data_IF_152188403554
#
_entry.id   IF_152188403554
#
_cell.length_a   1.000
_cell.length_b   1.000
_cell.length_c   1.000
_cell.angle_alpha   90.00
_cell.angle_beta   90.00
_cell.angle_gamma   90.00
#
_symmetry.space_group_name_H-M   'P 1'
#
loop_
_entity.id
_entity.type
_entity.pdbx_description
1 polymer ?
#
# COMPACT_ATOMS: atom_id res chain seq x y z
N UNK A 1 -9.92 0.31 7.60
CA UNK A 1 -8.83 0.58 6.75
C UNK A 1 -7.49 1.14 8.03
N UNK A 2 -7.66 1.89 8.92
CA UNK A 2 -6.53 2.98 9.33
C UNK A 2 -5.59 1.68 10.41
N UNK A 3 -6.40 0.51 10.93
CA UNK A 3 -5.98 -0.40 11.56
C UNK A 3 -5.12 -1.35 10.92
N UNK A 4 -5.73 -1.81 9.76
CA UNK A 4 -5.26 -2.65 8.90
C UNK A 4 -3.56 -2.23 7.93
N UNK A 5 -4.11 -0.69 7.72
CA UNK A 5 -2.73 -0.03 7.42
C UNK A 5 -1.30 0.13 8.26
N UNK A 6 -2.20 0.18 9.86
CA UNK A 6 -0.74 0.37 10.62
C UNK A 6 -0.26 -1.19 10.88
N UNK A 7 -0.92 -1.94 10.21
CA UNK A 7 -0.40 -3.24 10.28
C UNK A 7 0.21 -3.79 9.29
N UNK A 8 0.36 -3.16 8.34
CA UNK A 8 1.10 -3.22 6.88
C UNK A 8 2.28 -2.35 7.15
N UNK A 9 1.73 -1.36 7.84
CA UNK A 9 3.14 -0.02 7.96
C UNK A 9 3.89 -0.71 9.11
N UNK A 10 3.52 -1.05 10.12
CA UNK A 10 4.07 -1.93 11.19
C UNK A 10 4.95 -3.62 11.03
N UNK A 11 4.03 -3.97 9.87
CA UNK A 11 4.86 -4.93 9.20
C UNK A 11 6.10 -5.23 8.75
N UNK A 12 6.15 -3.98 7.54
CA UNK A 12 7.32 -3.31 6.77
C UNK A 12 8.13 -2.68 8.03
N UNK A 13 7.49 -2.57 9.21
CA UNK A 13 8.99 -1.17 10.24
C UNK A 13 8.95 -2.39 11.40
N UNK A 14 8.65 -3.59 11.43
CA UNK A 14 8.97 -4.51 12.15
C UNK A 14 10.32 -5.23 11.34
N UNK A 15 10.59 -5.59 10.32
CA UNK A 15 11.22 -5.74 9.73
C UNK A 15 12.44 -5.31 9.01
N UNK A 16 12.48 -3.70 9.94
CA UNK A 16 13.85 -3.08 9.51
C UNK A 16 14.17 -2.46 10.97
N UNK A 17 13.82 -2.79 11.98
CA UNK A 17 13.77 -2.13 13.44
C UNK A 17 14.56 -3.36 14.60
N UNK A 18 14.40 -5.03 13.68
CA UNK A 18 15.38 -5.84 14.60
C UNK A 18 17.24 -6.11 13.86
N UNK A 19 17.28 -5.11 13.84
CA UNK A 19 18.64 -5.11 13.37
C UNK A 19 19.87 -3.71 13.97
N UNK A 20 19.58 -3.62 15.03
CA UNK A 20 20.68 -2.55 15.91
C UNK A 20 20.85 -3.36 17.53
N UNK A 21 22.04 -4.12 17.75
CA UNK A 21 22.79 -4.21 18.43
C UNK A 21 23.06 -2.65 19.13
N UNK A 22 21.66 -2.54 20.33
CA UNK A 22 21.57 -1.49 21.26
C UNK A 22 23.28 -1.88 22.31
N UNK A 23 23.99 -0.68 21.23
CA UNK A 23 25.15 -0.13 22.08
C UNK A 23 25.02 0.86 22.96
N UNK A 24 24.52 0.53 24.17
CA UNK A 24 24.62 1.31 25.26
C UNK A 24 25.56 2.57 25.34
N UNK A 25 25.44 3.58 25.62
CA UNK A 25 26.74 4.41 25.25
C UNK A 25 27.67 4.63 26.66
N UNK A 26 28.49 3.91 26.91
CA UNK A 26 29.94 3.65 27.85
C UNK A 26 30.34 5.09 27.78
N UNK A 27 30.41 6.11 28.93
CA UNK A 27 31.11 7.37 28.95
C UNK A 27 32.49 7.82 28.63
N UNK A 28 32.72 8.54 28.39
CA UNK A 28 34.32 9.66 27.95
C UNK A 28 35.17 8.97 28.77
N UNK A 29 36.78 9.01 28.77
CA UNK A 29 37.57 9.76 27.53
C UNK A 29 38.78 9.88 27.34
N UNK A 30 39.71 10.17 26.99
CA UNK A 30 39.96 11.41 26.65
C UNK A 30 41.17 11.36 25.54
N UNK A 31 40.82 12.37 24.79
CA UNK A 31 41.65 13.49 23.89
C UNK A 31 43.58 13.06 23.16
N UNK A 32 43.65 13.18 22.02
CA UNK A 32 44.88 14.03 21.52
C UNK A 32 44.53 14.21 19.92
N UNK A 33 45.02 15.90 19.36
CA UNK A 33 44.69 16.23 18.19
C UNK A 33 45.62 15.90 17.17
N UNK A 34 45.57 15.40 15.65
CA UNK A 34 46.28 15.43 14.84
C UNK A 34 45.81 15.98 13.66
N UNK A 35 45.84 16.90 12.90
CA UNK A 35 46.00 16.88 11.72
C UNK A 35 45.12 16.83 10.19
N UNK A 36 44.64 17.91 9.40
CA UNK A 36 43.85 18.33 8.05
C UNK A 36 45.33 17.57 7.27
N UNK A 37 44.88 16.40 6.57
CA UNK A 37 45.85 15.98 5.15
C UNK A 37 44.74 15.99 4.47
N UNK A 38 44.58 16.24 2.92
CA UNK A 38 43.79 15.92 1.86
C UNK A 38 44.36 14.71 0.95
N UNK A 39 43.35 14.14 0.16
CA UNK A 39 42.76 12.41 0.35
C UNK A 39 44.00 11.86 -0.60
N UNK A 40 43.79 10.79 -0.57
CA UNK A 40 44.43 9.91 -1.92
C UNK A 40 44.13 9.81 -2.58
N UNK A 41 44.32 10.13 -4.25
CA UNK A 41 43.67 9.17 -5.24
C UNK A 41 43.16 7.91 -5.38
N UNK A 42 41.64 7.71 -5.62
CA UNK A 42 41.14 6.32 -6.02
C UNK A 42 42.09 5.79 -7.07
N UNK A 43 42.63 4.73 -6.58
CA UNK A 43 42.99 3.93 -7.49
C UNK A 43 42.16 2.15 -7.20
N UNK A 44 41.66 2.31 -8.19
CA UNK A 44 40.88 1.07 -8.61
C UNK A 44 41.59 0.01 -7.63
N UNK A 45 40.46 -0.44 -6.90
CA UNK A 45 41.12 -1.74 -5.68
C UNK A 45 41.96 -2.78 -7.05
N UNK A 46 43.05 -3.04 -6.22
CA UNK A 46 43.55 -4.75 -6.78
C UNK A 46 42.71 -5.77 -7.01
N UNK A 47 42.85 -6.49 -8.12
CA UNK A 47 41.83 -7.56 -8.17
C UNK A 47 41.64 -8.71 -6.91
N UNK A 48 43.04 -8.43 -5.40
CA UNK A 48 42.70 -9.45 -4.63
C UNK A 48 41.85 -8.56 -3.53
N UNK A 49 42.40 -7.41 -3.61
CA UNK A 49 41.47 -6.49 -2.01
C UNK A 49 39.79 -6.44 -2.86
N UNK A 50 39.43 -6.77 -3.82
CA UNK A 50 38.36 -6.39 -4.35
C UNK A 50 37.47 -7.87 -4.30
N UNK A 51 37.97 -9.02 -4.08
CA UNK A 51 37.79 -10.40 -3.64
C UNK A 51 37.36 -10.49 -2.37
N UNK A 52 38.38 -10.12 -1.55
CA UNK A 52 38.76 -10.12 0.00
C UNK A 52 37.46 -9.17 0.65
N UNK A 53 36.91 -7.80 -0.14
CA UNK A 53 35.96 -6.93 0.16
C UNK A 53 34.80 -7.53 0.09
N UNK A 54 34.45 -8.19 -0.96
CA UNK A 54 33.13 -9.13 -1.67
C UNK A 54 33.21 -10.08 -0.21
N UNK A 55 33.75 -10.87 -0.15
CA UNK A 55 33.61 -11.95 0.94
C UNK A 55 33.19 -11.37 2.31
N UNK A 56 33.78 -10.26 2.59
CA UNK A 56 33.58 -9.61 3.69
C UNK A 56 32.32 -8.71 4.20
N UNK A 57 31.82 -8.11 2.34
CA UNK A 57 30.71 -7.49 2.22
C UNK A 57 29.36 -8.52 2.56
N UNK A 58 29.52 -9.94 1.87
CA UNK A 58 28.41 -10.73 1.99
C UNK A 58 28.53 -11.52 3.11
N UNK A 59 29.30 -11.39 4.28
CA UNK A 59 29.43 -12.40 5.20
C UNK A 59 28.90 -11.36 6.15
N UNK A 60 29.07 -10.00 6.19
CA UNK A 60 28.55 -8.65 7.26
C UNK A 60 27.36 -8.58 6.83
N UNK A 61 26.84 -7.95 5.53
CA UNK A 61 25.40 -7.99 5.35
C UNK A 61 24.08 -9.26 5.20
N UNK A 62 25.19 -9.76 4.97
CA UNK A 62 24.04 -11.47 4.81
C UNK A 62 23.78 -12.01 5.95
N UNK A 63 24.37 -11.24 7.31
CA UNK A 63 24.47 -12.41 8.45
C UNK A 63 22.85 -11.92 8.95
N UNK A 64 22.47 -11.00 8.70
CA UNK A 64 20.71 -10.64 9.82
C UNK A 64 20.35 -9.82 8.77
N UNK A 65 18.91 -9.49 8.67
CA UNK A 65 18.17 -8.30 8.02
C UNK A 65 17.46 -8.58 6.94
N UNK A 66 17.28 -7.55 6.04
CA UNK A 66 16.74 -7.41 4.94
C UNK A 66 17.83 -8.31 3.54
N UNK A 67 18.33 -8.43 3.99
CA UNK A 67 19.92 -9.12 3.31
C UNK A 67 19.98 -10.32 3.51
N UNK A 68 19.44 -10.83 4.25
CA UNK A 68 19.61 -12.22 4.91
C UNK A 68 19.79 -13.91 4.07
N UNK A 69 18.59 -13.44 2.84
CA UNK A 69 18.31 -14.64 2.23
C UNK A 69 19.02 -14.67 1.00
N UNK A 70 19.40 -13.32 0.45
CA UNK A 70 20.76 -13.40 -0.64
C UNK A 70 21.56 -13.91 -0.59
N UNK A 71 21.59 -14.84 -2.03
CA UNK A 71 22.65 -15.39 -2.46
C UNK A 71 24.18 -14.62 -2.62
N UNK A 72 24.96 -15.53 -1.98
CA UNK A 72 26.81 -15.02 -1.77
C UNK A 72 26.66 -13.82 -3.16
N UNK A 73 26.39 -14.58 -4.72
CA UNK A 73 26.46 -14.16 -5.30
C UNK A 73 26.00 -12.70 -5.74
N UNK A 74 24.83 -12.69 -5.31
CA UNK A 74 24.02 -11.70 -5.44
C UNK A 74 25.06 -10.14 -4.46
N UNK A 75 24.68 -10.44 -3.00
CA UNK A 75 26.10 -9.94 -2.03
C UNK A 75 27.12 -9.57 -2.73
N UNK A 76 27.47 -10.06 -3.71
CA UNK A 76 28.81 -10.40 -4.36
C UNK A 76 28.79 -9.12 -5.57
N UNK A 77 27.91 -9.28 -6.35
CA UNK A 77 27.36 -8.13 -7.23
C UNK A 77 27.44 -7.07 -6.39
N UNK A 78 26.32 -6.56 -5.88
CA UNK A 78 26.08 -5.50 -4.86
C UNK A 78 27.30 -4.84 -4.52
N UNK A 79 28.30 -5.58 -3.75
CA UNK A 79 29.50 -5.62 -3.65
C UNK A 79 30.27 -4.60 -4.67
N UNK A 80 30.70 -5.14 -5.82
CA UNK A 80 31.02 -4.64 -7.15
C UNK A 80 30.74 -3.29 -7.42
N UNK A 81 29.01 -3.24 -7.94
CA UNK A 81 28.47 -2.27 -7.93
C UNK A 81 28.91 -0.93 -6.85
N UNK A 82 28.59 -0.96 -5.46
CA UNK A 82 28.95 -0.33 -4.75
C UNK A 82 30.47 -0.20 -4.82
N UNK A 83 31.71 -0.69 -5.04
CA UNK A 83 33.08 -0.18 -4.87
C UNK A 83 33.28 0.26 -6.83
N UNK A 84 32.18 0.38 -7.97
CA UNK A 84 32.15 1.37 -8.92
C UNK A 84 32.10 2.65 -8.27
N UNK A 85 31.70 3.17 -7.16
CA UNK A 85 31.14 4.64 -6.99
C UNK A 85 31.79 4.93 -5.31
N UNK A 86 32.32 3.87 -4.28
CA UNK A 86 32.35 4.31 -2.90
C UNK A 86 33.89 3.71 -2.44
N UNK A 87 34.04 4.20 -1.41
CA UNK A 87 35.49 3.51 -1.44
C UNK A 87 35.23 2.13 -0.17
N UNK A 88 35.74 1.71 -0.32
CA UNK A 88 36.02 0.21 0.32
C UNK A 88 35.85 -0.04 1.72
N UNK A 89 35.77 1.66 2.84
CA UNK A 89 35.66 1.38 4.04
C UNK A 89 34.75 2.20 4.14
N UNK A 90 33.79 2.52 3.50
CA UNK A 90 32.29 2.75 2.87
C UNK A 90 31.69 1.77 2.92
N UNK A 91 31.76 0.57 1.75
CA UNK A 91 31.37 -0.75 1.51
C UNK A 91 31.16 -1.46 2.21
N UNK A 92 31.94 -1.66 3.62
CA UNK A 92 32.07 -2.43 4.54
C UNK A 92 31.76 -2.00 5.73
N UNK A 93 31.56 -0.67 6.03
CA UNK A 93 30.56 0.42 6.80
C UNK A 93 29.58 -0.46 6.44
N UNK A 94 28.37 0.17 4.95
CA UNK A 94 27.27 -0.26 4.71
C UNK A 94 26.88 -1.68 5.30
N UNK A 95 28.17 -2.89 4.70
CA UNK A 95 27.78 -4.24 5.22
C UNK A 95 27.73 -4.55 6.72
N UNK A 96 27.98 -3.70 7.60
CA UNK A 96 28.07 -4.23 8.79
C UNK A 96 27.29 -2.88 9.59
N UNK A 97 26.48 -2.28 9.06
CA UNK A 97 26.10 -0.98 10.10
C UNK A 97 24.81 -0.80 9.24
N UNK A 98 24.60 -0.93 8.16
CA UNK A 98 23.21 -0.73 7.32
C UNK A 98 24.30 0.73 6.66
N UNK A 99 23.26 1.12 5.71
CA UNK A 99 23.50 2.42 5.25
C UNK A 99 23.41 3.81 5.31
N UNK A 100 23.89 5.05 5.61
CA UNK A 100 23.36 6.32 5.85
C UNK A 100 21.94 6.82 5.05
N UNK A 101 21.65 7.49 5.46
CA UNK A 101 20.38 8.54 4.79
C UNK A 101 20.99 8.52 3.28
N UNK A 102 21.66 9.31 3.43
CA UNK A 102 22.42 9.76 1.80
C UNK A 102 23.07 9.11 1.50
N UNK A 103 23.37 7.95 1.41
CA UNK A 103 23.98 6.40 0.64
C UNK A 103 22.19 5.81 0.25
N UNK A 104 21.06 5.58 0.24
CA UNK A 104 20.33 5.18 0.67
C UNK A 104 19.92 4.53 -1.31
N UNK A 105 20.06 5.87 -2.21
CA UNK A 105 19.97 6.10 -3.51
C UNK A 105 21.02 5.02 -4.05
N UNK A 106 22.06 5.47 -3.92
CA UNK A 106 23.20 4.73 -4.60
C UNK A 106 23.38 3.07 -4.18
N UNK A 107 22.69 2.56 -2.81
CA UNK A 107 22.36 1.31 -2.24
C UNK A 107 21.29 0.41 -3.26
N UNK A 108 20.39 1.08 -3.48
CA UNK A 108 19.43 1.03 -4.07
C UNK A 108 19.51 0.85 -5.72
N UNK A 109 20.00 1.53 -6.03
CA UNK A 109 20.72 1.36 -7.66
C UNK A 109 21.51 0.32 -7.45
N UNK A 110 22.71 0.20 -6.62
CA UNK A 110 23.40 -1.78 -6.75
C UNK A 110 22.41 -2.55 -6.70
N UNK A 111 21.78 -2.27 -6.11
CA UNK A 111 20.55 -3.43 -5.53
C UNK A 111 19.83 -4.00 -7.05
N UNK A 112 19.36 -2.61 -7.71
CA UNK A 112 19.09 -3.31 -8.54
C UNK A 112 19.41 -3.85 -9.92
N UNK A 113 20.65 -2.96 -10.28
CA UNK A 113 21.60 -3.49 -11.22
C UNK A 113 22.20 -5.31 -10.97
N UNK A 114 22.08 -5.60 -9.58
CA UNK A 114 21.75 -6.78 -9.41
C UNK A 114 20.67 -7.76 -9.27
N UNK A 115 19.65 -7.33 -9.55
CA UNK A 115 18.21 -7.80 -9.68
C UNK A 115 18.16 -8.45 -8.16
N UNK A 116 18.36 -7.61 -7.07
CA UNK A 116 18.70 -8.19 -5.94
C UNK A 116 17.04 -7.76 -5.23
N UNK A 117 16.50 -6.41 -5.70
CA UNK A 117 15.35 -5.81 -4.92
C UNK A 117 14.28 -6.42 -4.48
N UNK A 118 13.75 -7.36 -5.09
CA UNK A 118 12.58 -8.84 -4.98
C UNK A 118 13.09 -9.55 -4.09
N UNK A 119 14.36 -9.94 -3.67
CA UNK A 119 14.55 -10.69 -2.43
C UNK A 119 14.71 -9.93 -1.10
N UNK A 120 15.30 -8.71 -1.54
CA UNK A 120 15.36 -7.78 -0.60
C UNK A 120 13.79 -7.57 0.34
N UNK A 121 12.70 -7.43 -0.90
CA UNK A 121 11.28 -7.30 -0.41
C UNK A 121 10.66 -8.65 0.36
N UNK A 122 11.18 -9.46 -0.26
CA UNK A 122 10.50 -11.17 0.27
C UNK A 122 10.78 -10.61 1.52
N UNK A 123 12.29 -11.21 1.87
CA UNK A 123 12.75 -11.52 2.97
C UNK A 123 12.26 -10.13 3.95
N UNK A 124 12.05 -8.59 3.91
CA UNK A 124 11.53 -7.76 4.92
C UNK A 124 9.95 -8.62 5.03
N UNK A 125 9.21 -8.73 4.16
CA UNK A 125 7.78 -9.10 4.29
C UNK A 125 7.09 -10.13 5.18
N UNK A 126 8.49 -11.23 5.02
CA UNK A 126 8.80 -12.19 5.49
C UNK A 126 8.84 -12.40 6.85
N UNK A 127 10.04 -11.35 7.37
CA UNK A 127 10.36 -10.92 9.07
C UNK A 127 9.52 -10.01 9.35
N UNK A 128 8.83 -8.93 8.66
CA UNK A 128 7.72 -8.27 9.09
C UNK A 128 5.99 -9.11 9.63
N UNK A 129 5.86 -10.03 8.81
CA UNK A 129 4.30 -11.21 8.79
C UNK A 129 4.47 -11.89 9.89
N UNK A 130 5.54 -12.47 10.58
CA UNK A 130 5.96 -13.47 11.49
C UNK A 130 5.80 -13.20 12.73
N UNK A 131 4.92 -12.10 13.11
CA UNK A 131 4.62 -11.87 14.52
C UNK A 131 3.39 -12.07 15.29
N UNK A 132 3.48 -12.67 16.70
CA UNK A 132 2.86 -13.44 17.73
C UNK A 132 1.37 -13.02 17.82
N UNK A 133 0.92 -12.02 17.19
CA UNK A 133 -0.47 -11.06 17.07
C UNK A 133 -0.63 -10.75 15.88
N UNK A 134 -0.80 -11.30 14.38
CA UNK A 134 -1.11 -10.46 13.13
C UNK A 134 -2.34 -11.78 12.55
N UNK A 135 -2.76 -10.71 11.45
CA UNK A 135 -3.84 -12.19 10.16
C UNK A 135 -3.02 -13.07 9.86
N UNK A 136 -4.03 -14.02 9.43
CA UNK A 136 -3.58 -15.12 8.99
C UNK A 136 -1.91 -15.10 7.94
N UNK A 137 -0.73 -16.67 8.03
CA UNK A 137 0.31 -15.96 7.30
C UNK A 137 0.17 -15.89 5.91
N UNK A 138 0.15 -14.64 5.08
CA UNK A 138 0.56 -14.29 3.76
C UNK A 138 1.77 -14.78 3.63
N UNK A 139 1.29 -15.30 2.21
CA UNK A 139 3.27 -15.72 1.50
C UNK A 139 3.41 -14.10 0.87
N UNK A 140 4.63 -13.92 1.29
CA UNK A 140 5.47 -12.67 0.39
C UNK A 140 4.84 -12.88 -0.96
N UNK A 141 5.35 -13.77 -1.81
CA UNK A 141 5.12 -14.29 -2.90
C UNK A 141 3.89 -13.64 -3.84
N UNK A 142 2.67 -14.46 -3.40
CA UNK A 142 1.84 -13.34 -3.26
C UNK A 142 1.22 -11.86 -3.48
N UNK A 143 1.75 -11.72 -2.05
CA UNK A 143 1.94 -9.70 -1.93
C UNK A 143 2.32 -9.04 -3.21
N UNK A 144 3.45 -9.57 -3.61
CA UNK A 144 4.52 -8.97 -4.52
C UNK A 144 3.90 -9.38 -5.70
N UNK A 145 2.96 -9.87 -6.17
CA UNK A 145 1.82 -10.82 -7.72
C UNK A 145 1.56 -8.95 -8.20
N UNK A 146 2.66 -9.05 -8.96
CA UNK A 146 2.14 -7.48 -10.70
C UNK A 146 2.69 -6.45 -9.87
N UNK A 147 3.30 -6.37 -8.91
CA UNK A 147 4.50 -5.41 -8.25
C UNK A 147 5.96 -5.32 -9.14
N UNK A 148 6.10 -4.12 -9.73
CA UNK A 148 7.25 -4.37 -10.56
C UNK A 148 8.56 -3.57 -9.60
N UNK A 149 9.93 -3.87 -10.18
CA UNK A 149 10.96 -3.21 -9.34
C UNK A 149 10.94 -2.05 -9.77
N UNK A 150 10.41 -1.00 -10.37
CA UNK A 150 10.40 0.32 -10.79
C UNK A 150 9.47 0.64 -10.03
N UNK A 151 8.54 -0.26 -9.00
CA UNK A 151 7.67 0.58 -7.74
C UNK A 151 7.96 0.29 -6.72
N UNK A 152 8.95 -0.73 -6.68
CA UNK A 152 9.52 -1.10 -5.48
C UNK A 152 10.93 -0.17 -4.58
N UNK A 153 11.74 0.13 -6.12
CA UNK A 153 12.59 0.70 -5.61
C UNK A 153 12.58 2.25 -5.09
N UNK A 154 11.51 2.87 -5.56
CA UNK A 154 11.46 4.11 -4.32
C UNK A 154 11.09 4.31 -3.13
N UNK A 155 10.35 2.85 -2.90
CA UNK A 155 9.89 2.58 -1.26
C UNK A 155 11.25 2.64 -0.68
N UNK A 156 12.10 1.15 -1.16
CA UNK A 156 13.63 1.26 -0.61
C UNK A 156 14.29 2.63 -0.24
N UNK A 157 14.24 3.29 -1.00
CA UNK A 157 15.27 4.71 -1.35
C UNK A 157 14.35 5.49 0.16
N UNK A 158 13.15 5.44 0.12
CA UNK A 158 12.41 6.58 1.41
C UNK A 158 12.53 5.70 2.58
N UNK A 159 12.96 4.09 2.64
CA UNK A 159 12.97 3.76 3.80
C UNK A 159 14.54 3.83 4.58
N UNK A 160 15.48 3.71 3.34
CA UNK A 160 16.75 3.98 3.98
C UNK A 160 17.19 5.21 4.13
N UNK A 161 16.74 6.08 3.41
CA UNK A 161 17.15 7.45 3.71
C UNK A 161 16.68 7.93 4.82
N UNK A 162 16.07 7.24 5.97
CA UNK A 162 15.72 8.32 6.67
C UNK A 162 16.51 8.02 8.60
N UNK A 163 17.17 8.91 9.08
CA UNK A 163 17.74 8.52 10.47
C UNK A 163 17.20 7.67 11.63
N UNK A 164 17.56 6.60 12.11
CA UNK A 164 17.07 5.71 13.04
C UNK A 164 15.70 5.03 12.96
N UNK A 165 15.57 4.66 11.77
CA UNK A 165 14.28 3.81 11.77
C UNK A 165 12.98 4.65 12.57
N UNK A 166 12.52 5.50 12.45
CA UNK A 166 11.64 6.36 12.52
C UNK A 166 10.86 6.31 11.51
N UNK A 167 9.24 6.28 11.36
CA UNK A 167 8.30 6.42 11.15
C UNK A 167 7.91 7.34 10.08
N UNK A 168 7.72 6.80 8.75
CA UNK A 168 7.46 7.51 7.65
C UNK A 168 6.21 8.50 8.16
N UNK A 169 6.20 9.95 7.75
CA UNK A 169 4.77 10.43 7.84
C UNK A 169 3.80 9.27 6.75
N UNK A 170 2.61 8.99 7.73
CA UNK A 170 2.21 7.69 7.43
C UNK A 170 1.06 8.16 6.05
N UNK A 171 0.97 9.04 5.44
CA UNK A 171 0.50 9.88 4.36
C UNK A 171 1.57 9.62 2.92
N UNK A 172 3.02 9.36 2.94
CA UNK A 172 3.77 9.55 1.95
C UNK A 172 3.83 8.07 1.75
N UNK A 173 4.12 7.05 2.60
CA UNK A 173 4.55 5.56 2.27
C UNK A 173 2.89 5.29 1.68
N UNK A 174 2.01 5.82 2.70
CA UNK A 174 0.26 5.25 1.94
C UNK A 174 0.23 5.60 0.19
N UNK A 175 0.94 6.91 0.05
CA UNK A 175 0.67 7.20 -1.28
C UNK A 175 1.51 6.76 -2.09
N UNK A 176 2.91 6.17 -1.92
CA UNK A 176 3.71 5.16 -2.37
C UNK A 176 3.12 3.87 -2.66
N UNK A 177 2.49 3.10 -1.40
CA UNK A 177 2.24 1.89 -1.38
C UNK A 177 1.00 1.79 -2.39
N UNK A 178 -0.25 3.36 -2.79
CA UNK A 178 -1.26 3.20 -3.25
C UNK A 178 -1.28 3.05 -4.74
N UNK A 179 -0.24 3.11 -5.29
CA UNK A 179 0.65 3.09 -6.50
C UNK A 179 0.64 1.96 -6.96
N UNK A 180 0.39 0.74 -5.96
CA UNK A 180 0.69 -0.83 -6.27
C UNK A 180 0.11 -1.70 -5.82
N UNK A 181 -0.03 -2.91 -6.59
CA UNK A 181 -0.95 -3.80 -5.62
C UNK A 181 -0.66 -4.53 -4.91
N UNK A 182 -0.09 -3.96 -4.05
CA UNK A 182 0.40 -4.44 -2.87
C UNK A 182 -0.98 -4.70 -1.81
N UNK A 183 -1.78 -3.44 -1.42
CA UNK A 183 -2.90 -3.44 -0.89
C UNK A 183 -4.06 -4.50 -1.50
N UNK A 184 -4.33 -4.43 -3.10
CA UNK A 184 -5.21 -5.59 -3.06
C UNK A 184 -4.54 -6.84 -2.75
N UNK A 185 -3.11 -7.19 -3.09
CA UNK A 185 -2.77 -8.82 -3.01
C UNK A 185 -3.48 -8.98 -1.47
N UNK A 186 -2.53 -7.55 -0.12
CA UNK A 186 -2.73 -8.15 1.06
C UNK A 186 -4.72 -8.73 1.60
N UNK A 187 -5.64 -8.03 1.08
CA UNK A 187 -6.72 -8.47 0.75
C UNK A 187 -6.94 -10.02 0.04
N UNK A 188 -6.62 -9.84 -1.17
CA UNK A 188 -6.15 -11.37 -2.16
C UNK A 188 -5.98 -12.58 -1.56
N UNK A 189 -4.44 -12.32 -0.66
CA UNK A 189 -3.66 -12.99 -0.40
C UNK A 189 -3.92 -13.91 1.06
N UNK A 190 -4.67 -13.27 1.92
CA UNK A 190 -5.62 -13.42 2.84
C UNK A 190 -6.09 -14.52 2.59
N UNK A 191 -7.40 -14.30 1.19
CA UNK A 191 -8.49 -14.76 0.42
C UNK A 191 -7.60 -16.42 0.25
N UNK A 192 -6.65 -16.41 -0.47
CA UNK A 192 -6.19 -17.54 -1.41
C UNK A 192 -5.35 -18.10 -0.52
N UNK A 193 -5.09 -17.92 1.14
CA UNK A 193 -4.95 -18.86 2.29
C UNK A 193 -5.97 -20.69 2.04
N UNK A 194 -7.37 -20.34 1.22
CA UNK A 194 -8.05 -20.97 1.52
C UNK A 194 -8.15 -22.24 0.05
N UNK A 195 -6.93 -21.82 -0.78
CA UNK A 195 -6.89 -22.06 -2.11
C UNK A 195 -7.11 -21.17 -3.50
N UNK A 196 -7.32 -21.35 -4.92
CA UNK A 196 -6.95 -20.60 -5.71
C UNK A 196 -8.33 -19.66 -6.04
N UNK A 197 -8.03 -18.47 -6.39
CA UNK A 197 -9.92 -17.81 -6.47
C UNK A 197 -10.50 -17.91 -7.91
N UNK A 198 -11.51 -17.81 -7.59
CA UNK A 198 -12.36 -18.68 -8.71
C UNK A 198 -12.28 -16.85 -10.13
N UNK A 199 -12.58 -17.20 -11.21
CA UNK A 199 -12.05 -15.91 -12.11
C UNK A 199 -13.20 -15.08 -11.72
N UNK A 200 -14.25 -15.17 -11.47
CA UNK A 200 -15.20 -14.33 -10.51
C UNK A 200 -14.50 -13.21 -9.38
N UNK A 201 -13.97 -14.43 -8.48
CA UNK A 201 -13.24 -13.54 -7.10
C UNK A 201 -11.95 -12.83 -7.54
N UNK A 202 -11.69 -13.27 -8.63
CA UNK A 202 -10.34 -12.67 -9.49
C UNK A 202 -10.33 -11.06 -9.73
N UNK A 203 -10.82 -11.46 -10.63
CA UNK A 203 -11.77 -10.13 -11.28
C UNK A 203 -12.75 -9.00 -10.38
N UNK A 204 -13.10 -9.48 -9.78
CA UNK A 204 -13.90 -8.34 -8.63
C UNK A 204 -12.57 -7.95 -7.69
N UNK A 205 -11.60 -8.83 -6.92
CA UNK A 205 -10.13 -8.12 -6.55
C UNK A 205 -9.61 -6.95 -7.47
N UNK A 206 -9.31 -7.23 -8.62
CA UNK A 206 -9.12 -6.31 -9.56
C UNK A 206 -9.51 -5.28 -9.66
N UNK A 207 -10.85 -5.06 -10.21
CA UNK A 207 -11.69 -4.08 -9.97
C UNK A 207 -11.65 -3.25 -8.83
N UNK A 208 -11.77 -4.21 -6.99
CA UNK A 208 -11.54 -3.27 -5.88
C UNK A 208 -10.07 -2.59 -5.72
N UNK A 209 -8.98 -3.26 -6.27
CA UNK A 209 -7.73 -2.36 -6.56
C UNK A 209 -7.78 -1.24 -7.04
N UNK A 210 -8.78 -0.84 -8.30
CA UNK A 210 -8.57 0.20 -8.62
C UNK A 210 -9.39 0.78 -8.26
N UNK A 211 -10.68 1.01 -7.68
CA UNK A 211 -11.48 1.61 -6.88
C UNK A 211 -10.81 2.45 -5.36
N UNK A 212 -9.77 1.37 -4.59
CA UNK A 212 -8.98 1.64 -3.75
C UNK A 212 -7.82 2.47 -4.03
N UNK A 213 -6.86 2.10 -4.91
CA UNK A 213 -5.91 3.59 -5.72
C UNK A 213 -6.48 4.84 -5.81
N UNK A 214 -7.82 4.87 -6.28
CA UNK A 214 -8.75 5.99 -6.78
C UNK A 214 -8.60 6.75 -5.13
N UNK A 215 -9.32 5.86 -4.68
CA UNK A 215 -9.76 6.31 -3.01
C UNK A 215 -8.17 6.68 -2.57
N UNK A 216 -7.24 6.26 -2.15
CA UNK A 216 -5.87 6.84 -1.74
C UNK A 216 -5.18 8.18 -2.13
N UNK A 217 -5.79 8.13 -3.62
CA UNK A 217 -5.29 9.18 -4.18
C UNK A 217 -6.08 10.52 -4.67
N UNK A 218 -6.91 10.19 -3.95
CA UNK A 218 -8.11 11.40 -3.84
C UNK A 218 -8.25 12.18 -2.42
N UNK A 219 -7.72 13.70 -2.81
CA UNK A 219 -7.30 14.30 -1.77
C UNK A 219 -8.56 14.74 -1.45
N UNK A 220 -9.67 15.12 -1.61
CA UNK A 220 -11.57 15.25 -1.38
C UNK A 220 -11.98 14.20 -0.27
N UNK A 221 -10.92 12.92 -0.08
CA UNK A 221 -11.60 11.60 0.98
C UNK A 221 -11.07 11.67 1.78
N UNK A 222 -10.41 12.81 2.21
CA UNK A 222 -9.75 13.60 3.29
C UNK A 222 -10.30 13.99 4.51
N UNK A 223 -11.61 14.56 3.71
CA UNK A 223 -12.95 15.59 4.53
C UNK A 223 -14.32 14.64 4.66
N UNK A 224 -14.00 13.62 5.71
CA UNK A 224 -14.97 13.12 6.18
C UNK A 224 -16.49 13.61 6.23
N UNK A 225 -17.27 14.13 5.47
CA UNK A 225 -18.49 15.01 5.72
C UNK A 225 -18.65 15.70 4.28
N UNK A 226 -17.78 16.08 3.48
CA UNK A 226 -18.06 16.84 2.55
C UNK A 226 -18.68 16.22 1.03
N UNK A 227 -19.88 17.03 0.76
CA UNK A 227 -20.56 16.63 -0.30
C UNK A 227 -19.66 16.02 -1.12
N UNK A 228 -18.69 17.20 -1.35
CA UNK A 228 -17.35 16.64 -2.79
C UNK A 228 -16.64 14.92 -2.41
N UNK A 229 -16.39 14.61 -1.12
CA UNK A 229 -15.95 13.84 -0.87
C UNK A 229 -16.90 12.55 -0.79
N UNK A 230 -18.53 12.60 -0.99
CA UNK A 230 -19.28 11.50 -1.31
C UNK A 230 -19.38 11.63 -2.40
N UNK A 231 -19.44 12.59 -3.77
CA UNK A 231 -19.42 12.86 -4.63
C UNK A 231 -18.12 11.90 -5.54
N UNK A 232 -16.94 12.15 -5.05
CA UNK A 232 -16.11 11.57 -5.44
C UNK A 232 -15.46 10.03 -5.10
N UNK A 233 -16.47 9.68 -4.29
CA UNK A 233 -16.86 8.19 -3.47
C UNK A 233 -17.79 7.16 -4.33
N UNK A 234 -19.05 7.80 -4.76
CA UNK A 234 -19.40 7.25 -5.64
C UNK A 234 -19.44 7.32 -6.71
N UNK A 235 -18.58 8.05 -7.49
CA UNK A 235 -18.19 8.10 -8.98
C UNK A 235 -16.97 6.67 -8.96
N UNK A 236 -16.20 6.77 -8.05
CA UNK A 236 -14.97 5.75 -7.88
C UNK A 236 -15.31 4.45 -7.67
N UNK A 237 -16.71 4.44 -7.31
CA UNK A 237 -17.59 2.52 -6.98
C UNK A 237 -18.18 2.73 -8.33
N UNK A 238 -18.46 3.43 -8.85
CA UNK A 238 -19.02 3.34 -9.89
C UNK A 238 -18.88 2.01 -11.16
N UNK A 239 -17.21 2.10 -11.38
CA UNK A 239 -16.91 1.37 -11.84
C UNK A 239 -16.87 -0.55 -11.57
N UNK A 240 -17.03 -0.63 -9.85
CA UNK A 240 -17.35 -1.87 -9.02
C UNK A 240 -18.91 -2.43 -9.68
N UNK A 241 -19.41 -1.53 -9.37
CA UNK A 241 -21.02 -2.03 -9.47
C UNK A 241 -21.37 -2.10 -11.02
N UNK A 242 -20.78 -1.70 -12.02
CA UNK A 242 -21.01 -1.53 -13.37
C UNK A 242 -20.28 -2.77 -14.17
N UNK A 243 -19.12 -3.59 -13.34
CA UNK A 243 -18.71 -4.69 -13.60
C UNK A 243 -19.35 -5.81 -12.48
N UNK A 244 -19.72 -5.88 -11.44
CA UNK A 244 -21.14 -6.57 -10.75
C UNK A 244 -22.19 -6.95 -11.61
N UNK A 245 -22.60 -5.84 -12.28
CA UNK A 245 -23.90 -6.04 -12.95
C UNK A 245 -23.94 -7.09 -14.51
N UNK A 246 -22.33 -6.88 -14.80
CA UNK A 246 -22.16 -7.82 -15.68
C UNK A 246 -21.84 -9.48 -15.57
N UNK A 247 -21.02 -9.41 -14.51
CA UNK A 247 -19.99 -10.08 -14.22
C UNK A 247 -20.70 -11.20 -12.72
N UNK A 248 -21.47 -10.71 -11.99
CA UNK A 248 -22.45 -11.87 -11.05
C UNK A 248 -23.05 -13.58 -11.70
N UNK A 249 -23.57 -13.98 -11.44
CA UNK A 249 -24.64 -14.99 -12.01
C UNK A 249 -25.99 -14.75 -12.05
N UNK A 250 -26.37 -15.51 -12.95
CA UNK A 250 -27.90 -14.94 -13.33
C UNK A 250 -29.05 -14.67 -12.03
N UNK A 251 -28.43 -15.55 -11.62
CA UNK A 251 -29.76 -15.43 -9.95
C UNK A 251 -29.25 -13.59 -9.72
N UNK A 252 -28.22 -13.26 -9.13
CA UNK A 252 -27.79 -11.78 -9.10
C UNK A 252 -28.04 -11.01 -9.40
N UNK A 253 -28.26 -11.07 -10.86
CA UNK A 253 -27.57 -10.10 -12.33
C UNK A 253 -28.82 -8.74 -11.81
N UNK A 254 -29.92 -9.06 -11.68
CA UNK A 254 -31.33 -7.93 -11.60
C UNK A 254 -31.05 -7.35 -10.26
N UNK A 255 -30.44 -7.52 -9.04
CA UNK A 255 -30.13 -7.26 -7.82
C UNK A 255 -28.69 -6.08 -8.24
N UNK A 256 -27.49 -6.50 -8.86
CA UNK A 256 -26.42 -6.02 -9.67
C UNK A 256 -26.92 -4.86 -9.96
N UNK A 257 -27.76 -4.78 -11.03
CA UNK A 257 -28.08 -3.56 -12.03
C UNK A 257 -29.10 -3.09 -10.89
N UNK A 258 -30.27 -3.33 -10.27
CA UNK A 258 -30.74 -2.10 -9.76
C UNK A 258 -29.40 -1.82 -8.32
N UNK A 259 -28.30 -1.65 -7.84
CA UNK A 259 -27.42 -1.23 -7.23
C UNK A 259 -26.57 0.05 -7.69
N UNK A 260 -26.29 -1.00 -9.12
CA UNK A 260 -25.61 0.10 -10.11
C UNK A 260 -26.60 1.22 -10.11
N UNK A 261 -27.78 1.11 -10.87
CA UNK A 261 -28.40 2.28 -11.51
C UNK A 261 -28.87 3.33 -10.13
N UNK A 262 -28.70 2.60 -8.97
CA UNK A 262 -29.07 3.37 -7.63
C UNK A 262 -27.81 4.32 -7.49
N UNK A 263 -26.83 3.98 -7.43
CA UNK A 263 -25.36 3.96 -7.19
C UNK A 263 -24.81 5.27 -8.01
N UNK A 264 -25.71 5.70 -9.30
CA UNK A 264 -25.83 6.43 -10.52
C UNK A 264 -26.42 7.40 -10.04
N UNK A 265 -27.87 7.11 -9.33
CA UNK A 265 -28.82 8.55 -8.92
C UNK A 265 -27.76 9.32 -8.06
N UNK A 266 -27.27 8.56 -7.36
CA UNK A 266 -26.74 9.07 -5.45
C UNK A 266 -25.73 9.66 -5.90
N UNK A 267 -24.96 9.09 -7.27
CA UNK A 267 -23.37 10.31 -7.59
C UNK A 267 -23.71 11.19 -8.23
N UNK A 268 -25.13 11.18 -9.40
CA UNK A 268 -25.28 12.63 -10.23
C UNK A 268 -26.09 13.62 -8.76
N UNK A 269 -27.04 13.62 -8.03
CA UNK A 269 -27.22 13.89 -6.47
C UNK A 269 -26.56 14.71 -5.72
N UNK A 270 -25.09 14.76 -5.68
CA UNK A 270 -24.24 14.65 -4.82
C UNK A 270 -23.51 15.50 -6.14
N UNK A 271 -23.17 14.83 -7.22
CA UNK A 271 -22.55 16.01 -8.16
C UNK A 271 -22.97 17.58 -8.64
N UNK A 272 -24.78 17.97 -8.56
CA UNK A 272 -25.56 18.66 -8.19
C UNK A 272 -25.03 19.53 -7.31
N UNK A 273 -24.91 18.80 -5.93
CA UNK A 273 -24.63 19.34 -4.92
C UNK A 273 -23.19 20.06 -4.91
N UNK A 274 -22.68 19.31 -5.53
CA UNK A 274 -20.97 20.41 -5.82
C UNK A 274 -20.97 21.30 -6.66
N UNK A 275 -21.78 21.49 -7.66
CA UNK A 275 -21.60 22.28 -9.22
C UNK A 275 -22.47 23.80 -8.12
N UNK A 276 -23.45 23.37 -7.21
CA UNK A 276 -24.35 24.41 -6.77
C UNK A 276 -23.25 25.17 -5.20
N UNK A 277 -21.98 24.40 -4.83
CA UNK A 277 -21.61 24.99 -3.47
C UNK A 277 -20.96 26.05 -4.20
N UNK A 278 -21.15 27.49 -3.50
CA UNK A 278 -20.20 28.73 -3.52
C UNK A 278 -19.81 28.77 -2.12
N UNK A 279 -18.46 29.24 -2.37
CA UNK A 279 -17.67 29.56 -1.07
C UNK A 279 -18.44 30.80 -0.57
N UNK A 280 -19.21 31.60 -1.26
CA UNK A 280 -19.23 32.96 -0.31
C UNK A 280 -20.81 32.90 -0.09
N UNK A 281 -21.43 31.83 -0.38
CA UNK A 281 -22.99 31.59 -0.01
C UNK A 281 -23.20 29.97 0.73
N UNK A 282 -23.02 29.85 1.96
CA UNK A 282 -23.41 28.93 2.84
C UNK A 282 -24.67 28.73 2.74
N UNK A 283 -25.38 29.26 2.36
CA UNK A 283 -27.22 29.01 2.22
C UNK A 283 -27.86 28.59 1.14
N UNK A 284 -26.70 28.47 -0.11
CA UNK A 284 -26.96 28.10 -1.49
C UNK A 284 -26.07 26.32 -1.13
N UNK A 285 -25.18 25.69 -0.46
CA UNK A 285 -25.27 24.46 -0.15
C UNK A 285 -26.13 23.83 0.62
N UNK A 286 -27.15 24.34 1.49
CA UNK A 286 -28.53 23.86 2.31
C UNK A 286 -29.59 23.46 1.25
N UNK A 287 -29.54 24.96 0.30
CA UNK A 287 -30.78 24.48 -0.89
C UNK A 287 -30.20 23.40 -1.56
N UNK A 288 -28.78 23.33 -1.72
CA UNK A 288 -28.16 22.32 -3.09
C UNK A 288 -28.67 21.30 -2.38
N UNK A 289 -28.20 20.60 -1.11
CA UNK A 289 -28.85 19.60 -0.46
C UNK A 289 -30.07 19.33 -0.58
N UNK A 290 -30.90 20.01 -0.23
CA UNK A 290 -32.51 19.92 -0.17
C UNK A 290 -33.00 19.77 -1.61
N UNK A 291 -32.43 20.29 -2.69
CA UNK A 291 -32.63 19.79 -4.03
C UNK A 291 -32.06 18.70 -4.52
N UNK A 292 -31.13 17.93 -3.95
CA UNK A 292 -30.45 16.72 -4.47
C UNK A 292 -30.93 15.71 -3.25
N UNK A 293 -31.60 15.88 -1.62
CA UNK A 293 -32.42 14.68 -1.58
C UNK A 293 -33.66 14.68 -2.19
N UNK A 294 -34.81 15.96 -2.82
CA UNK A 294 -35.87 15.79 -3.53
C UNK A 294 -35.42 14.98 -4.65
N UNK A 295 -34.34 15.19 -5.58
CA UNK A 295 -33.77 14.24 -7.05
C UNK A 295 -33.67 12.98 -6.12
N UNK A 296 -32.52 12.40 -5.23
CA UNK A 296 -32.97 11.43 -4.54
C UNK A 296 -34.09 10.50 -4.84
N UNK A 297 -35.02 11.37 -3.71
CA UNK A 297 -36.19 10.40 -3.61
C UNK A 297 -36.69 10.41 -4.98
N UNK A 298 -37.12 11.33 -5.88
CA UNK A 298 -37.82 11.11 -7.07
C UNK A 298 -37.24 9.69 -7.94
N UNK A 299 -35.29 9.81 -8.32
CA UNK A 299 -34.92 9.24 -8.75
C UNK A 299 -35.05 7.50 -8.42
N UNK A 300 -34.86 7.36 -7.08
CA UNK A 300 -34.92 5.98 -6.15
C UNK A 300 -36.55 5.69 -5.86
N UNK A 301 -37.07 6.52 -6.38
CA UNK A 301 -38.72 6.07 -6.25
C UNK A 301 -39.17 5.54 -7.81
N UNK A 302 -38.91 5.79 -9.27
CA UNK A 302 -38.39 4.92 -10.42
C UNK A 302 -38.31 3.71 -10.43
N UNK A 303 -37.59 3.33 -9.01
CA UNK A 303 -36.78 1.92 -9.32
C UNK A 303 -37.04 0.79 -8.01
N UNK A 304 -38.10 1.23 -7.68
CA UNK A 304 -38.57 0.39 -6.78
C UNK A 304 -37.63 0.24 -5.74
N UNK A 305 -37.59 1.74 -5.31
CA UNK A 305 -36.46 2.07 -4.30
C UNK A 305 -36.44 0.94 -2.88
N UNK A 306 -37.53 0.73 -2.30
CA UNK A 306 -37.75 -0.44 -1.33
C UNK A 306 -36.91 -1.66 -1.61
N UNK A 307 -36.83 -2.28 -2.55
CA UNK A 307 -35.80 -3.33 -2.90
C UNK A 307 -34.53 -3.05 -3.34
N UNK A 308 -33.91 -1.98 -3.33
CA UNK A 308 -32.32 -1.78 -3.36
C UNK A 308 -31.61 -1.96 -1.87
N UNK A 309 -32.30 -1.92 -0.60
CA UNK A 309 -31.60 -2.50 0.42
C UNK A 309 -31.82 -3.96 0.47
N UNK A 310 -32.97 -4.47 -0.04
CA UNK A 310 -32.94 -5.75 0.11
C UNK A 310 -31.42 -6.34 -1.16
N UNK A 311 -31.41 -5.83 -2.31
CA UNK A 311 -30.84 -6.26 -3.64
C UNK A 311 -29.51 -6.07 -2.83
N UNK A 312 -29.05 -5.14 -2.40
CA UNK A 312 -27.73 -4.82 -1.61
C UNK A 312 -27.17 -5.60 -0.78
N UNK A 313 -28.30 -6.01 0.20
CA UNK A 313 -28.34 -7.35 1.17
C UNK A 313 -27.66 -8.51 0.55
N UNK A 314 -28.53 -8.85 -0.48
CA UNK A 314 -28.12 -10.15 -1.62
C UNK A 314 -26.74 -10.12 -1.66
N UNK A 315 -26.53 -9.37 -2.55
CA UNK A 315 -25.35 -9.29 -3.43
C UNK A 315 -24.39 -9.30 -2.41
N UNK A 316 -24.39 -8.50 -1.00
CA UNK A 316 -23.15 -8.48 -0.01
C UNK A 316 -23.24 -9.81 0.21
N UNK A 317 -23.94 -10.92 -0.04
CA UNK A 317 -24.74 -12.09 0.82
C UNK A 317 -23.42 -12.78 -0.13
N UNK A 318 -24.00 -12.77 -1.20
CA UNK A 318 -23.26 -13.51 -2.33
C UNK A 318 -21.35 -13.35 -2.27
N UNK A 319 -21.32 -12.20 -2.24
CA UNK A 319 -19.60 -11.55 -2.40
C UNK A 319 -19.22 -12.51 -1.30
N UNK A 320 -19.79 -12.40 -0.08
CA UNK A 320 -19.26 -12.90 1.39
C UNK A 320 -19.17 -14.11 1.07
N UNK A 321 -20.44 -15.07 0.62
CA UNK A 321 -20.17 -16.53 0.57
C UNK A 321 -19.38 -17.18 -0.30
N UNK A 322 -18.78 -15.92 -1.54
CA UNK A 322 -18.16 -16.70 -2.77
C UNK A 322 -16.82 -16.03 -2.89
N UNK A 323 -16.31 -15.26 -2.28
CA UNK A 323 -15.31 -14.45 -2.22
C UNK A 323 -14.83 -14.16 -0.80
N UNK A 324 -15.92 -14.63 0.53
CA UNK A 324 -15.47 -14.17 1.42
C UNK A 324 -16.10 -13.16 2.45
N UNK A 325 -15.75 -12.63 3.53
CA UNK A 325 -16.34 -11.52 3.80
C UNK A 325 -15.74 -10.48 3.71
N UNK A 326 -14.49 -10.09 3.92
CA UNK A 326 -13.57 -9.41 3.62
C UNK A 326 -13.88 -8.12 2.33
N UNK A 327 -14.14 -9.31 1.50
CA UNK A 327 -15.05 -9.01 -0.35
C UNK A 327 -16.10 -7.96 -0.07
N UNK A 328 -16.65 -7.69 0.80
CA UNK A 328 -17.65 -6.97 1.87
C UNK A 328 -17.66 -5.64 1.62
N UNK A 329 -16.45 -4.92 1.80
CA UNK A 329 -15.92 -3.88 2.33
C UNK A 329 -16.74 -3.02 1.50
N UNK A 330 -16.53 -2.52 0.18
CA UNK A 330 -17.11 -1.84 -0.35
C UNK A 330 -18.58 -1.28 -0.02
N UNK A 331 -19.41 -2.96 0.16
CA UNK A 331 -20.88 -2.84 0.93
C UNK A 331 -20.79 -2.66 2.04
N UNK A 332 -19.43 -2.01 3.19
CA UNK A 332 -19.91 -1.49 4.22
C UNK A 332 -19.68 -0.01 4.26
N UNK A 333 -18.47 0.12 2.80
CA UNK A 333 -18.49 1.57 3.23
C UNK A 333 -19.52 2.50 2.26
N UNK A 334 -20.68 1.30 1.41
CA UNK A 334 -21.86 2.45 0.98
C UNK A 334 -23.11 1.59 1.73
N UNK A 335 -23.33 0.86 2.28
CA UNK A 335 -24.39 0.12 3.01
C UNK A 335 -24.50 1.15 4.32
N UNK A 336 -23.95 2.12 5.36
CA UNK A 336 -23.93 3.31 5.81
C UNK A 336 -25.24 4.21 4.74
N UNK A 337 -25.76 4.30 4.36
CA UNK A 337 -26.45 4.88 3.05
C UNK A 337 -28.04 4.05 3.39
N UNK A 338 -28.40 2.87 3.15
CA UNK A 338 -29.63 2.56 3.45
C UNK A 338 -30.59 2.57 4.57
N UNK A 339 -29.30 2.73 5.84
CA UNK A 339 -29.68 2.99 6.94
C UNK A 339 -30.40 3.98 7.33
N UNK A 340 -29.71 4.95 6.00
CA UNK A 340 -30.19 6.92 6.21
C UNK A 340 -31.81 6.99 5.39
N UNK A 341 -32.18 5.85 4.65
CA UNK A 341 -33.04 5.79 3.66
C UNK A 341 -33.85 4.90 4.71
N UNK A 342 -33.76 3.95 5.29
CA UNK A 342 -34.69 3.11 6.40
C UNK A 342 -35.10 3.94 7.32
N UNK A 343 -34.74 4.59 8.01
CA UNK A 343 -35.41 6.01 9.04
C UNK A 343 -35.73 7.01 8.59
N UNK A 344 -36.54 6.77 8.10
CA UNK A 344 -37.79 8.04 7.70
C UNK A 344 -38.74 7.79 8.51
N UNK A 345 -38.70 7.93 9.89
CA UNK A 345 -39.92 8.67 10.67
C UNK A 345 -39.43 9.68 11.29
#
# INVERSE_FOLDING_TARGET
MRSLLRAVALVFLAASAVGCAASTPEAAAPTSPSTTTNPPTTNPPTTVEAVDVRERFADGAGAEGALRDLSAEDLGCVADELLAVATTEVVLSIALQGPRPHQAEMVVEALGACGAIDGVFRTGLDSGLSGDAGPPPVDPDCLLGGVTVDQMAPILVAQLARPGGVTVDGAEMEAMLADTPIMSNLLRCTLLGSGELSPFCDGYFDVLDDVLRQVLGNEALDASADPVAYAALFDVAEDLFAWLATNVDATHREDAVLVHDAAIVVAEAFAEVVEALDPDDPAAAETAMLAATTRLGAGLATMDAADVPAATGRLRGHLGDTCGMQSTIVFDLYGGFGAAFADGD
#
